data_IF_214541464718
#
_entry.id   IF_214541464718
#
_cell.length_a   1.000
_cell.length_b   1.000
_cell.length_c   1.000
_cell.angle_alpha   90.00
_cell.angle_beta   90.00
_cell.angle_gamma   90.00
#
_symmetry.space_group_name_H-M   'P 1'
#
loop_
_entity.id
_entity.type
_entity.pdbx_description
1 polymer ?
#
# COMPACT_ATOMS: atom_id res chain seq x y z
N UNK A 1 0.94 17.17 -19.70
CA UNK A 1 2.40 18.31 -19.32
C UNK A 1 2.30 17.45 -17.67
N UNK A 2 3.22 17.34 -17.08
CA UNK A 2 3.57 16.45 -16.16
C UNK A 2 4.31 17.25 -15.20
N UNK A 3 3.87 17.69 -13.49
CA UNK A 3 4.52 18.51 -12.72
C UNK A 3 6.39 18.31 -13.27
N UNK A 4 6.70 17.46 -12.85
CA UNK A 4 8.13 17.02 -13.37
C UNK A 4 8.77 17.96 -14.96
N UNK A 5 7.72 17.66 -16.09
CA UNK A 5 8.10 18.64 -17.17
C UNK A 5 7.84 20.09 -16.95
N UNK A 6 6.80 20.25 -15.93
CA UNK A 6 6.73 22.28 -15.82
C UNK A 6 7.62 22.27 -15.20
N UNK A 7 8.43 21.55 -13.81
CA UNK A 7 9.36 22.21 -13.26
C UNK A 7 10.90 22.32 -14.11
N UNK A 8 11.15 21.86 -15.19
CA UNK A 8 12.22 21.34 -16.11
C UNK A 8 12.47 22.97 -16.87
N UNK A 9 10.68 22.81 -17.49
CA UNK A 9 10.75 24.07 -18.68
C UNK A 9 10.80 25.72 -17.74
N UNK A 10 10.50 25.72 -16.27
CA UNK A 10 10.53 26.39 -15.60
C UNK A 10 12.22 27.04 -15.22
N UNK A 11 12.75 25.49 -14.98
CA UNK A 11 14.44 25.80 -14.54
C UNK A 11 15.30 26.70 -15.61
N UNK A 12 14.57 26.12 -16.65
CA UNK A 12 15.43 27.32 -18.29
C UNK A 12 15.36 28.52 -17.79
N UNK A 13 14.83 28.96 -17.29
CA UNK A 13 14.64 30.20 -16.89
C UNK A 13 15.27 31.37 -15.81
N UNK A 14 16.15 30.19 -15.16
CA UNK A 14 16.64 30.26 -13.55
C UNK A 14 17.72 30.20 -14.02
N UNK A 15 18.85 31.19 -13.23
CA UNK A 15 20.37 31.30 -12.88
C UNK A 15 20.56 29.33 -12.58
N UNK A 16 21.84 29.01 -13.13
CA UNK A 16 22.25 27.89 -12.99
C UNK A 16 21.64 27.02 -11.87
N UNK A 17 22.85 28.05 -10.75
CA UNK A 17 22.46 27.62 -9.53
C UNK A 17 21.19 27.13 -8.78
N UNK A 18 20.30 27.64 -9.24
CA UNK A 18 18.42 27.25 -8.95
C UNK A 18 17.86 26.57 -9.77
N UNK A 19 18.41 26.53 -11.05
CA UNK A 19 18.06 25.16 -11.98
C UNK A 19 18.48 24.40 -11.43
N UNK A 20 20.50 23.94 -10.92
CA UNK A 20 20.72 22.85 -10.12
C UNK A 20 19.95 22.34 -9.06
N UNK A 21 19.32 23.56 -8.49
CA UNK A 21 19.16 23.11 -6.75
C UNK A 21 17.66 22.23 -7.37
N UNK A 22 16.54 22.72 -8.33
CA UNK A 22 15.26 22.01 -8.67
C UNK A 22 15.52 20.91 -9.05
N UNK A 23 16.61 20.64 -9.97
CA UNK A 23 16.58 19.38 -10.71
C UNK A 23 16.77 18.33 -9.31
N UNK A 24 17.85 18.55 -8.33
CA UNK A 24 18.25 17.89 -7.52
C UNK A 24 16.84 17.42 -6.21
N UNK A 25 16.26 18.53 -6.68
CA UNK A 25 14.85 18.64 -5.95
C UNK A 25 13.92 17.41 -6.26
N UNK A 26 13.93 17.34 -7.71
CA UNK A 26 12.88 16.53 -8.12
C UNK A 26 13.80 15.25 -8.13
N UNK A 27 15.09 14.87 -8.27
CA UNK A 27 15.66 13.40 -8.03
C UNK A 27 15.60 12.95 -6.41
N UNK A 28 15.95 14.35 -5.80
CA UNK A 28 15.38 13.96 -3.80
C UNK A 28 13.78 13.29 -4.21
N UNK A 29 13.05 14.14 -4.25
CA UNK A 29 11.22 13.66 -4.43
C UNK A 29 11.29 12.36 -5.43
N UNK A 30 12.67 11.81 -6.70
CA UNK A 30 11.67 10.46 -7.07
C UNK A 30 12.54 9.52 -5.76
N UNK A 31 13.95 9.81 -5.49
CA UNK A 31 14.22 8.79 -4.56
C UNK A 31 13.29 9.05 -3.03
N UNK A 32 13.12 9.76 -2.59
CA UNK A 32 12.07 9.54 -1.76
C UNK A 32 10.38 8.62 -1.53
N UNK A 33 10.29 8.87 -3.07
CA UNK A 33 8.56 8.79 -3.05
C UNK A 33 8.44 8.11 -4.55
N UNK A 34 9.60 8.11 -5.32
CA UNK A 34 9.49 7.05 -6.56
C UNK A 34 9.71 5.41 -6.28
N UNK A 35 9.64 4.72 -4.84
CA UNK A 35 9.49 3.70 -4.30
C UNK A 35 7.95 3.20 -4.18
N UNK A 36 7.08 3.86 -5.25
CA UNK A 36 5.61 3.95 -5.43
C UNK A 36 5.86 2.16 -6.49
N UNK A 37 7.13 1.65 -7.00
CA UNK A 37 7.27 0.50 -7.59
C UNK A 37 8.14 -0.18 -7.00
N UNK A 38 8.39 0.36 -5.58
CA UNK A 38 9.84 -0.29 -4.82
C UNK A 38 8.53 -1.08 -3.33
N UNK A 39 7.16 -1.43 -3.22
CA UNK A 39 6.64 -2.20 -2.62
C UNK A 39 6.18 -2.95 -3.50
N UNK A 40 6.77 -3.66 -4.46
CA UNK A 40 6.59 -5.00 -4.95
C UNK A 40 7.84 -5.84 -4.07
N UNK A 41 7.35 -5.87 -2.91
CA UNK A 41 8.36 -6.94 -1.39
C UNK A 41 7.59 -7.94 -1.73
N UNK A 42 8.07 -9.33 -1.60
CA UNK A 42 7.19 -10.41 -1.68
C UNK A 42 6.07 -10.51 -1.26
N UNK A 43 5.22 -9.88 -0.25
CA UNK A 43 4.30 -9.21 -0.04
C UNK A 43 2.95 -9.07 -1.05
N UNK A 44 3.50 -9.04 -1.80
CA UNK A 44 2.49 -8.57 -2.80
C UNK A 44 2.17 -9.54 -3.84
N UNK A 45 3.23 -10.70 -4.26
CA UNK A 45 2.56 -11.94 -4.84
C UNK A 45 1.93 -13.28 -4.03
N UNK A 46 2.15 -13.19 -2.86
CA UNK A 46 1.16 -13.83 -1.39
C UNK A 46 -0.15 -13.24 -1.69
N UNK A 47 -0.34 -11.96 -1.15
CA UNK A 47 -1.72 -10.97 -1.45
C UNK A 47 -2.71 -11.54 -2.28
N UNK A 48 -1.71 -11.53 -3.91
CA UNK A 48 -2.89 -11.63 -4.66
C UNK A 48 -3.07 -13.29 -4.85
N UNK A 49 -2.40 -13.94 -4.82
CA UNK A 49 -2.28 -15.67 -4.46
C UNK A 49 -3.90 -15.74 -3.67
N UNK A 50 -3.61 -14.92 -2.16
CA UNK A 50 -4.61 -15.54 -1.23
C UNK A 50 -5.79 -14.65 -1.78
N UNK A 51 -6.06 -13.37 -2.15
CA UNK A 51 -7.42 -12.93 -3.40
C UNK A 51 -7.86 -13.56 -3.98
N UNK A 52 -7.61 -14.23 -5.40
CA UNK A 52 -7.48 -15.16 -5.98
C UNK A 52 -8.23 -16.35 -5.45
N UNK A 53 -7.34 -17.05 -4.37
CA UNK A 53 -8.03 -18.23 -3.71
C UNK A 53 -9.41 -17.71 -2.33
N UNK A 54 -9.41 -16.46 -2.54
CA UNK A 54 -10.73 -16.29 -1.69
C UNK A 54 -11.93 -15.48 -2.92
N UNK A 55 -11.54 -15.24 -4.30
CA UNK A 55 -12.45 -15.36 -5.46
C UNK A 55 -12.69 -16.75 -5.79
N UNK A 56 -12.09 -18.19 -6.01
CA UNK A 56 -12.33 -19.35 -6.27
C UNK A 56 -12.79 -20.16 -5.15
N UNK A 57 -13.28 -19.58 -3.72
CA UNK A 57 -14.05 -20.14 -3.09
C UNK A 57 -15.64 -20.21 -3.43
N UNK A 58 -15.93 -21.64 -3.82
CA UNK A 58 -17.37 -21.57 -3.93
C UNK A 58 -18.18 -21.20 -2.77
N UNK A 59 -17.86 -21.18 -1.96
CA UNK A 59 -18.59 -21.19 -0.41
C UNK A 59 -19.44 -19.86 -0.66
N UNK A 60 -20.63 -19.80 0.15
CA UNK A 60 -21.89 -18.76 -0.01
C UNK A 60 -20.75 -17.56 0.66
N UNK A 61 -21.14 -16.33 0.94
CA UNK A 61 -20.40 -14.97 1.66
C UNK A 61 -21.73 -15.27 2.83
N UNK A 62 -20.38 -15.09 4.01
CA UNK A 62 -21.35 -15.31 5.48
C UNK A 62 -22.20 -13.75 5.56
N UNK A 63 -22.80 -14.20 6.59
CA UNK A 63 -23.60 -12.56 7.06
C UNK A 63 -22.60 -12.29 7.95
N UNK A 64 -22.64 -10.57 7.92
CA UNK A 64 -21.59 -10.00 9.10
C UNK A 64 -22.78 -10.61 10.80
N UNK A 65 -23.58 -10.92 11.23
CA UNK A 65 -23.72 -11.28 12.09
C UNK A 65 -23.59 -12.16 12.55
N UNK A 66 -23.37 -13.75 11.77
CA UNK A 66 -22.75 -15.00 11.73
C UNK A 66 -21.47 -14.64 12.10
N UNK A 67 -20.58 -13.81 11.46
CA UNK A 67 -19.21 -13.63 11.74
C UNK A 67 -18.93 -12.79 13.14
N UNK A 68 -19.73 -12.23 13.65
CA UNK A 68 -19.75 -11.67 14.76
C UNK A 68 -19.97 -12.07 15.66
N UNK A 69 -20.82 -13.45 15.62
CA UNK A 69 -21.43 -14.86 16.73
C UNK A 69 -19.73 -15.69 16.80
N UNK A 70 -19.53 -15.57 15.20
CA UNK A 70 -18.44 -16.65 15.66
C UNK A 70 -16.87 -16.12 16.68
N UNK A 71 -16.55 -14.94 16.06
CA UNK A 71 -15.75 -14.35 16.85
C UNK A 71 -15.81 -13.71 18.53
N UNK A 72 -17.27 -13.74 19.08
CA UNK A 72 -17.65 -14.24 20.36
C UNK A 72 -17.60 -15.28 20.98
N UNK A 73 -18.08 -16.04 20.66
CA UNK A 73 -17.78 -17.68 20.22
C UNK A 73 -16.32 -17.88 20.74
N UNK A 74 -15.46 -17.65 19.86
CA UNK A 74 -14.15 -17.78 19.38
C UNK A 74 -13.43 -17.51 20.67
N UNK A 75 -13.79 -15.95 20.89
CA UNK A 75 -12.97 -15.04 22.45
C UNK A 75 -13.44 -16.10 23.81
N UNK A 76 -15.14 -16.41 23.92
CA UNK A 76 -15.49 -16.64 25.27
C UNK A 76 -14.38 -18.53 25.55
N UNK A 77 -14.09 -18.87 24.53
CA UNK A 77 -13.82 -20.41 24.65
C UNK A 77 -12.41 -20.02 24.85
N UNK A 78 -11.39 -18.68 24.67
CA UNK A 78 -9.80 -18.61 24.66
C UNK A 78 -10.16 -17.92 26.25
N UNK A 79 -11.12 -17.16 27.02
CA UNK A 79 -10.67 -16.93 27.85
C UNK A 79 -10.96 -17.98 28.84
N UNK A 80 -12.36 -18.94 28.72
CA UNK A 80 -12.25 -19.79 29.40
C UNK A 80 -10.78 -20.97 29.60
N UNK A 81 -10.31 -21.36 28.52
CA UNK A 81 -8.97 -22.27 28.16
C UNK A 81 -7.66 -21.30 28.94
N UNK A 82 -7.85 -20.09 29.33
CA UNK A 82 -6.68 -19.17 29.79
C UNK A 82 -7.14 -19.35 31.28
N UNK A 83 -8.47 -19.34 31.88
CA UNK A 83 -8.49 -19.66 33.55
C UNK A 83 -8.61 -21.15 33.93
N UNK A 84 -8.39 -21.99 32.92
CA UNK A 84 -8.31 -23.63 33.34
C UNK A 84 -6.66 -23.76 33.67
#
# INVERSE_FOLDING_TARGET
>A
MTLAEAIYQRSLSLPDAAAQEALDFIEFLGQRYGTAAGITAPTDAWFQAEVQRAIDDSRAPIQNDQVSQHFAARRDALRTSMHK
#
